data_IF_835019549614
#
_entry.id   IF_835019549614
#
_cell.length_a   1.000
_cell.length_b   1.000
_cell.length_c   1.000
_cell.angle_alpha   90.00
_cell.angle_beta   90.00
_cell.angle_gamma   90.00
#
_symmetry.space_group_name_H-M   'P 1'
#
loop_
_entity.id
_entity.type
_entity.pdbx_description
1 polymer ?
#
# COMPACT_ATOMS: atom_id res chain seq x y z
N UNK A 1 -37.59 4.60 -13.39
CA UNK A 1 -36.36 3.51 -12.95
C UNK A 1 -35.49 3.81 -11.99
N UNK A 2 -35.82 3.31 -10.68
CA UNK A 2 -35.41 3.53 -8.90
C UNK A 2 -33.94 3.23 -9.51
N UNK A 3 -32.81 3.72 -9.60
CA UNK A 3 -31.28 3.74 -9.43
C UNK A 3 -30.85 2.89 -8.25
N UNK A 4 -30.92 1.80 -8.28
CA UNK A 4 -30.18 1.33 -7.22
C UNK A 4 -28.87 2.08 -6.53
N UNK A 5 -29.55 2.27 -5.48
CA UNK A 5 -27.97 3.17 -4.96
C UNK A 5 -26.53 1.96 -4.29
N UNK A 6 -26.05 2.14 -5.53
CA UNK A 6 -24.66 1.41 -5.27
C UNK A 6 -23.44 1.33 -3.72
N UNK A 7 -23.70 3.05 -3.85
CA UNK A 7 -23.08 3.16 -2.01
C UNK A 7 -23.82 2.31 -0.83
N UNK A 8 -25.06 1.87 -1.30
CA UNK A 8 -25.55 0.99 0.00
C UNK A 8 -25.26 -0.64 0.16
N UNK A 9 -24.50 -0.43 -0.98
CA UNK A 9 -24.16 -2.37 -1.29
C UNK A 9 -22.25 -2.42 -0.75
N UNK A 10 -21.71 -1.04 -0.16
CA UNK A 10 -20.66 -0.92 0.53
C UNK A 10 -20.75 -1.39 2.29
N UNK A 11 -20.27 -2.28 3.02
CA UNK A 11 -20.27 -1.88 4.33
C UNK A 11 -20.19 -0.52 4.66
N UNK A 12 -20.53 -0.39 5.66
CA UNK A 12 -20.88 1.04 6.58
C UNK A 12 -19.29 1.37 6.61
N UNK A 13 -18.84 2.56 6.59
CA UNK A 13 -17.37 3.40 7.15
C UNK A 13 -17.11 3.28 8.70
N UNK A 14 -16.13 2.09 8.57
CA UNK A 14 -16.04 2.28 9.98
C UNK A 14 -14.61 3.41 10.60
N UNK A 15 -14.81 3.92 12.13
CA UNK A 15 -14.22 4.87 12.73
C UNK A 15 -13.55 4.46 14.18
N UNK A 16 -12.90 5.18 14.68
CA UNK A 16 -12.30 5.33 16.16
C UNK A 16 -12.09 3.64 16.33
N UNK A 17 -12.39 3.96 17.68
CA UNK A 17 -12.17 1.91 17.95
C UNK A 17 -12.49 0.72 17.55
N UNK A 18 -13.62 1.12 17.02
CA UNK A 18 -13.77 -0.07 15.73
C UNK A 18 -13.43 -0.70 14.61
N UNK A 19 -12.98 0.76 13.84
CA UNK A 19 -11.55 0.96 13.09
C UNK A 19 -10.66 0.04 13.13
N UNK A 20 -9.72 0.32 14.66
CA UNK A 20 -8.64 -0.17 15.02
C UNK A 20 -8.74 -2.11 14.97
N UNK A 21 -9.94 -1.62 16.21
CA UNK A 21 -10.11 -3.26 16.04
C UNK A 21 -10.39 -4.28 15.01
N UNK A 22 -11.07 -3.94 13.71
CA UNK A 22 -11.46 -4.46 12.38
C UNK A 22 -9.90 -4.57 11.59
N UNK A 23 -9.27 -3.73 11.87
CA UNK A 23 -7.63 -4.17 10.99
C UNK A 23 -6.61 -5.09 11.95
N UNK A 24 -6.53 -5.19 12.89
CA UNK A 24 -5.79 -5.77 13.90
C UNK A 24 -6.01 -6.92 13.39
N UNK A 25 -4.28 -7.73 13.48
CA UNK A 25 -4.61 -9.16 13.44
C UNK A 25 -3.87 -9.68 14.25
N UNK A 26 -4.21 -10.15 15.25
CA UNK A 26 -3.54 -11.07 16.48
C UNK A 26 -3.43 -12.65 16.39
N UNK A 27 -2.60 -13.25 15.41
CA UNK A 27 -2.26 -14.81 15.78
C UNK A 27 -2.47 -15.44 16.83
N UNK A 28 -3.34 -16.70 17.16
CA UNK A 28 -4.03 -17.52 17.91
C UNK A 28 -2.53 -17.73 18.30
N UNK A 29 -1.79 -17.79 19.54
CA UNK A 29 -0.92 -18.31 20.25
C UNK A 29 -1.15 -19.02 21.49
N UNK A 30 -0.49 -20.40 22.02
CA UNK A 30 -0.96 -20.31 23.10
C UNK A 30 0.77 -20.94 23.73
N UNK A 31 1.24 -20.46 25.28
CA UNK A 31 2.46 -20.78 25.44
C UNK A 31 2.97 -21.98 25.50
N UNK A 32 2.14 -23.14 25.20
CA UNK A 32 2.21 -24.37 25.21
C UNK A 32 3.12 -25.07 24.41
N UNK A 33 3.05 -24.11 23.16
CA UNK A 33 4.04 -24.49 21.83
C UNK A 33 5.66 -24.62 22.20
N UNK A 34 6.24 -24.01 23.38
CA UNK A 34 7.22 -23.66 23.98
C UNK A 34 7.91 -25.07 24.14
N UNK A 35 7.00 -25.87 24.76
CA UNK A 35 7.02 -27.36 25.02
C UNK A 35 7.20 -28.38 24.00
N UNK A 36 6.77 -27.99 22.77
CA UNK A 36 6.79 -29.17 21.32
C UNK A 36 8.13 -28.98 21.15
N UNK A 37 8.11 -29.84 20.11
CA UNK A 37 9.49 -30.15 19.32
C UNK A 37 9.82 -28.88 18.59
N UNK A 38 11.11 -28.97 18.19
CA UNK A 38 12.32 -27.59 17.28
C UNK A 38 10.87 -27.36 15.80
N UNK A 39 10.68 -28.97 15.44
CA UNK A 39 10.07 -28.42 13.73
C UNK A 39 8.62 -27.89 14.12
N UNK A 40 7.83 -28.07 15.17
CA UNK A 40 6.85 -27.60 14.84
C UNK A 40 6.50 -26.10 15.45
N UNK A 41 7.84 -25.96 16.08
CA UNK A 41 7.91 -24.14 17.00
C UNK A 41 8.71 -23.56 15.60
N UNK A 42 8.98 -23.77 15.35
CA UNK A 42 9.79 -23.31 13.39
C UNK A 42 8.71 -23.21 12.16
N UNK A 43 7.77 -24.14 12.57
CA UNK A 43 6.58 -23.84 11.87
C UNK A 43 5.97 -22.88 11.71
N UNK A 44 5.37 -22.89 13.52
CA UNK A 44 4.46 -21.67 14.06
C UNK A 44 5.36 -20.34 14.17
N UNK A 45 6.58 -20.24 13.90
CA UNK A 45 7.04 -18.91 13.93
C UNK A 45 6.98 -17.77 12.86
N UNK A 46 6.62 -18.50 11.95
CA UNK A 46 5.91 -17.79 10.32
C UNK A 46 4.96 -16.94 10.49
N UNK A 47 3.67 -17.39 11.90
CA UNK A 47 2.87 -16.76 12.35
C UNK A 47 2.86 -15.13 13.03
N UNK A 48 4.33 -15.12 13.03
CA UNK A 48 5.13 -13.46 13.60
C UNK A 48 4.90 -12.68 12.57
N UNK A 49 4.66 -12.89 10.97
CA UNK A 49 4.50 -11.88 9.52
C UNK A 49 3.03 -11.75 9.39
N UNK A 50 2.21 -12.24 10.22
CA UNK A 50 0.76 -12.43 10.39
C UNK A 50 0.15 -10.74 11.23
N UNK A 51 0.92 -10.93 12.02
CA UNK A 51 0.86 -10.06 12.86
C UNK A 51 0.89 -8.74 12.58
N UNK A 52 -0.40 -7.66 12.87
CA UNK A 52 -0.87 -6.59 12.19
C UNK A 52 -1.29 -5.64 13.55
N UNK A 53 -0.60 -4.43 13.81
CA UNK A 53 -0.99 -3.66 14.57
C UNK A 53 -1.61 -2.22 13.75
N UNK A 54 -2.72 -1.72 13.58
CA UNK A 54 -3.22 -0.75 13.26
C UNK A 54 -2.24 0.84 13.99
N UNK A 55 -2.21 1.31 13.00
CA UNK A 55 -1.03 2.27 13.00
C UNK A 55 -2.08 3.48 12.52
N UNK A 56 -1.83 4.88 13.04
CA UNK A 56 -2.11 5.95 12.14
C UNK A 56 -2.05 6.07 10.80
N UNK A 57 -1.17 5.66 10.22
CA UNK A 57 -1.13 5.56 8.63
C UNK A 57 -2.36 4.56 8.06
N UNK A 58 -2.90 2.87 8.91
CA UNK A 58 -3.43 2.14 8.47
C UNK A 58 -4.89 2.66 8.44
N UNK A 59 -4.97 3.56 9.72
CA UNK A 59 -6.06 4.62 9.47
C UNK A 59 -6.99 5.85 8.45
N UNK A 60 -5.61 6.35 8.07
CA UNK A 60 -5.30 7.55 7.36
C UNK A 60 -5.86 6.34 5.54
N UNK A 61 -5.18 5.51 5.56
CA UNK A 61 -5.39 4.50 3.94
C UNK A 61 -6.78 4.10 4.00
N UNK A 62 -7.45 3.34 5.03
CA UNK A 62 -8.73 3.26 4.94
C UNK A 62 -9.63 3.78 4.87
N UNK A 63 -9.43 5.21 5.43
CA UNK A 63 -10.47 6.48 5.47
C UNK A 63 -10.35 7.24 3.63
N UNK A 64 -9.07 7.02 2.99
CA UNK A 64 -9.08 7.44 1.96
C UNK A 64 -9.30 6.85 0.74
N UNK A 65 -9.11 5.27 0.94
CA UNK A 65 -9.42 4.32 -0.04
C UNK A 65 -11.42 4.40 0.13
N UNK A 66 -11.69 4.50 1.22
CA UNK A 66 -13.45 4.11 1.53
C UNK A 66 -14.15 5.62 0.69
N UNK A 67 -13.39 6.74 1.03
CA UNK A 67 -14.11 8.15 0.41
C UNK A 67 -13.65 8.39 -1.14
N UNK A 68 -12.72 7.32 -1.27
CA UNK A 68 -12.52 7.13 -3.18
C UNK A 68 -13.28 6.12 -4.04
N UNK A 69 -13.75 5.34 -3.18
CA UNK A 69 -14.66 4.30 -3.63
C UNK A 69 -15.74 5.10 -3.34
N UNK A 70 -15.95 5.61 -2.68
CA UNK A 70 -17.35 5.96 -2.35
C UNK A 70 -17.70 7.07 -3.81
N UNK A 71 -16.86 8.21 -3.90
CA UNK A 71 -17.32 8.98 -4.75
C UNK A 71 -17.16 8.28 -6.13
N UNK A 72 -16.04 7.49 -6.17
CA UNK A 72 -16.48 6.44 -7.98
C UNK A 72 -18.10 5.96 -8.16
N UNK A 73 -18.16 5.36 -7.05
CA UNK A 73 -19.74 4.98 -7.33
C UNK A 73 -20.74 5.73 -7.16
N UNK A 74 -20.43 6.96 -6.69
CA UNK A 74 -22.12 7.92 -6.48
C UNK A 74 -21.39 8.62 -8.66
N UNK A 75 -20.09 9.13 -8.79
CA UNK A 75 -20.11 9.10 -9.98
C UNK A 75 -21.03 8.15 -11.19
N UNK A 76 -20.77 7.05 -10.95
CA UNK A 76 -21.24 5.73 -11.71
C UNK A 76 -22.92 5.74 -12.11
N UNK A 77 -23.33 6.59 -11.03
CA UNK A 77 -24.32 6.42 -10.91
C UNK A 77 -25.62 7.92 -11.62
N UNK A 78 -24.41 9.01 -12.18
CA UNK A 78 -24.94 10.23 -12.47
C UNK A 78 -25.34 9.61 -14.08
N UNK A 79 -26.44 11.01 -14.96
CA UNK A 79 -26.41 10.94 -16.35
C UNK A 79 -25.48 10.80 -17.04
N UNK A 80 -23.92 11.90 -16.07
CA UNK A 80 -22.58 11.79 -17.42
C UNK A 80 -22.00 10.72 -17.30
N UNK A 81 -21.95 9.47 -16.61
CA UNK A 81 -21.35 8.21 -16.67
C UNK A 81 -22.40 7.46 -17.92
N UNK A 82 -23.53 7.52 -18.03
CA UNK A 82 -24.30 7.17 -19.35
C UNK A 82 -23.78 7.96 -20.75
N UNK A 83 -23.67 9.29 -20.30
CA UNK A 83 -23.19 9.87 -21.17
C UNK A 83 -21.61 9.38 -21.73
N UNK A 84 -20.97 9.20 -20.86
CA UNK A 84 -19.59 8.85 -21.33
C UNK A 84 -19.64 7.51 -21.68
N UNK A 85 -20.09 6.44 -21.24
CA UNK A 85 -20.34 5.34 -21.69
C UNK A 85 -20.67 5.30 -23.36
N UNK A 86 -21.54 6.02 -23.67
CA UNK A 86 -22.05 6.31 -25.19
C UNK A 86 -20.91 6.53 -25.93
N UNK A 87 -19.98 7.62 -25.23
CA UNK A 87 -19.00 8.44 -26.29
C UNK A 87 -18.01 7.42 -26.00
N UNK A 88 -17.36 6.59 -25.35
CA UNK A 88 -16.14 6.37 -25.15
C UNK A 88 -16.42 5.01 -26.63
N UNK A 89 -18.16 4.60 -26.59
CA UNK A 89 -18.02 3.45 -27.34
C UNK A 89 -18.41 3.79 -28.42
N UNK A 90 -18.34 5.06 -29.04
CA UNK A 90 -18.24 6.01 -30.43
C UNK A 90 -16.41 5.57 -30.50
N UNK A 91 -15.88 6.26 -29.63
CA UNK A 91 -14.91 6.65 -29.52
C UNK A 91 -13.68 5.62 -30.11
N UNK A 92 -13.68 4.02 -29.50
CA UNK A 92 -13.33 3.05 -29.71
C UNK A 92 -13.56 2.75 -31.23
N UNK A 93 -14.56 2.96 -31.60
CA UNK A 93 -14.53 2.94 -33.51
C UNK A 93 -14.26 4.08 -34.56
N UNK A 94 -13.76 5.34 -33.53
CA UNK A 94 -13.31 6.68 -34.33
C UNK A 94 -11.77 6.90 -33.49
N UNK A 95 -11.30 5.89 -32.90
CA UNK A 95 -10.20 6.76 -32.29
C UNK A 95 -9.85 8.46 -31.58
N UNK A 96 -11.46 8.69 -31.35
CA UNK A 96 -11.00 10.11 -30.74
C UNK A 96 -12.30 9.73 -29.59
N UNK A 97 -11.20 10.13 -28.28
CA UNK A 97 -11.12 10.40 -27.07
C UNK A 97 -11.76 11.24 -26.32
N UNK A 98 -13.19 11.85 -25.46
CA UNK A 98 -12.83 12.66 -24.50
C UNK A 98 -13.74 12.69 -23.72
N UNK A 99 -12.97 13.25 -22.62
CA UNK A 99 -13.77 12.97 -21.48
C UNK A 99 -15.19 13.53 -20.84
N UNK A 100 -16.18 13.16 -20.78
CA UNK A 100 -17.14 14.01 -20.34
C UNK A 100 -17.27 14.56 -18.68
N UNK A 101 -17.44 12.87 -18.23
CA UNK A 101 -17.76 12.73 -16.66
C UNK A 101 -16.66 13.31 -15.61
N UNK A 102 -15.33 14.13 -15.96
CA UNK A 102 -14.21 14.00 -15.52
C UNK A 102 -13.53 13.47 -14.43
N UNK A 103 -12.39 13.87 -14.02
CA UNK A 103 -11.21 12.82 -13.15
C UNK A 103 -12.20 12.67 -11.86
N UNK A 104 -11.72 12.13 -11.10
CA UNK A 104 -12.48 11.47 -9.43
C UNK A 104 -11.03 11.95 -8.56
N UNK A 105 -11.22 11.56 -7.00
CA UNK A 105 -10.12 11.56 -6.36
C UNK A 105 -9.06 10.97 -6.30
N UNK A 106 -8.18 11.11 -7.16
CA UNK A 106 -6.79 10.43 -7.44
C UNK A 106 -5.83 10.58 -6.47
N UNK A 107 -5.17 10.00 -5.52
CA UNK A 107 -4.33 10.42 -4.95
C UNK A 107 -3.09 8.82 -4.69
N UNK A 108 -1.95 9.64 -3.68
CA UNK A 108 -0.99 8.50 -3.65
C UNK A 108 -0.83 8.62 -2.35
N UNK A 109 0.00 7.23 -1.98
CA UNK A 109 0.55 6.71 -0.85
C UNK A 109 2.01 6.59 -0.87
N UNK A 110 2.81 7.69 -0.44
CA UNK A 110 4.28 7.26 -0.79
C UNK A 110 4.69 6.90 0.98
N UNK A 111 6.03 6.00 0.89
CA UNK A 111 6.84 5.60 1.87
C UNK A 111 7.52 5.16 1.71
N UNK A 112 8.60 4.37 2.63
CA UNK A 112 9.88 3.63 2.43
C UNK A 112 9.52 1.90 2.52
N UNK A 113 9.97 1.51 1.48
CA UNK A 113 9.68 0.14 2.24
C UNK A 113 9.51 -0.68 2.67
N UNK A 114 9.09 -1.19 3.55
CA UNK A 114 9.21 -2.46 4.78
C UNK A 114 8.10 -1.68 5.85
N UNK A 115 7.45 -0.50 5.79
CA UNK A 115 6.73 0.15 6.44
C UNK A 115 5.04 -0.51 6.57
N UNK A 116 5.05 -1.19 5.94
CA UNK A 116 3.18 -1.83 6.27
C UNK A 116 2.65 -1.43 5.19
N UNK A 117 2.93 -0.18 3.97
CA UNK A 117 1.98 0.08 3.35
C UNK A 117 1.06 -0.72 2.41
N UNK A 118 1.63 -1.82 1.78
CA UNK A 118 0.39 -3.05 1.04
C UNK A 118 -0.03 -3.59 2.09
N UNK A 119 0.36 -4.18 3.27
CA UNK A 119 -0.57 -4.88 4.07
C UNK A 119 -1.43 -4.05 4.70
N UNK A 120 -1.38 -2.44 5.13
CA UNK A 120 -2.38 -1.52 5.47
C UNK A 120 -2.82 -1.41 4.40
N UNK A 121 -3.28 -1.78 2.89
CA UNK A 121 -3.80 -1.32 1.68
C UNK A 121 -4.67 -2.45 1.68
N UNK A 122 -3.90 -3.39 2.11
CA UNK A 122 -5.06 -5.09 1.91
C UNK A 122 -5.81 -5.17 2.43
N UNK A 123 -5.85 -4.95 4.17
CA UNK A 123 -6.52 -5.06 5.25
C UNK A 123 -7.87 -4.09 4.87
N UNK A 124 -7.14 -2.62 4.60
CA UNK A 124 -8.28 -1.60 4.07
C UNK A 124 -9.13 -1.88 2.72
N UNK A 125 -8.71 -2.82 1.94
CA UNK A 125 -9.40 -3.04 1.01
C UNK A 125 -10.58 -4.16 1.60
N UNK A 126 -9.78 -5.50 1.95
CA UNK A 126 -10.89 -6.46 3.14
C UNK A 126 -12.01 -5.66 3.52
N UNK A 127 -11.90 -5.07 4.81
CA UNK A 127 -12.89 -4.26 5.31
C UNK A 127 -13.97 -3.76 4.37
N UNK A 128 -13.31 -2.86 3.57
CA UNK A 128 -14.28 -1.69 3.00
C UNK A 128 -15.29 -2.89 1.72
N UNK A 129 -14.38 -3.84 1.13
CA UNK A 129 -15.88 -4.96 0.10
C UNK A 129 -16.12 -5.53 0.84
N UNK A 130 -15.26 -6.23 1.45
CA UNK A 130 -16.18 -7.66 2.21
C UNK A 130 -15.59 -8.96 1.57
N UNK A 131 -14.63 -8.30 0.71
CA UNK A 131 -13.95 -9.49 0.08
C UNK A 131 -14.74 -9.83 -1.11
N UNK A 132 -16.08 -9.27 -1.64
CA UNK A 132 -17.10 -9.23 -2.27
C UNK A 132 -16.96 -8.17 -3.44
N UNK A 133 -17.70 -8.64 -4.69
CA UNK A 133 -18.53 -8.05 -5.82
C UNK A 133 -19.65 -7.38 -5.72
N UNK A 134 -19.98 -5.69 -5.74
CA UNK A 134 -21.08 -5.73 -6.17
C UNK A 134 -21.64 -5.97 -7.38
N UNK A 135 -23.31 -6.99 -7.20
CA UNK A 135 -23.62 -6.91 -8.26
C UNK A 135 -24.98 -6.18 -8.25
N UNK A 136 -25.19 -5.59 -9.59
CA UNK A 136 -26.47 -4.44 -10.32
C UNK A 136 -27.18 -5.58 -10.77
N UNK A 137 -28.05 -5.33 -10.66
CA UNK A 137 -29.50 -5.92 -11.28
C UNK A 137 -30.21 -4.78 -12.59
N UNK A 138 -29.83 -3.56 -12.85
CA UNK A 138 -30.98 -3.13 -13.62
C UNK A 138 -29.71 -1.59 -13.80
N UNK A 139 -29.30 -1.65 -14.78
CA UNK A 139 -28.99 -3.01 -16.43
C UNK A 139 -27.52 -3.86 -15.72
N UNK A 140 -27.72 -5.42 -15.40
CA UNK A 140 -27.48 -6.04 -15.08
C UNK A 140 -25.26 -6.11 -14.84
N UNK A 141 -24.92 -5.90 -14.11
CA UNK A 141 -23.39 -5.98 -14.06
C UNK A 141 -22.66 -5.79 -12.71
N UNK A 142 -21.68 -6.24 -12.87
CA UNK A 142 -20.62 -6.52 -11.84
C UNK A 142 -19.59 -5.67 -11.73
N UNK A 143 -19.40 -5.01 -10.58
CA UNK A 143 -18.63 -3.86 -10.12
C UNK A 143 -17.72 -4.76 -9.36
N UNK A 144 -16.33 -4.92 -9.17
CA UNK A 144 -15.01 -5.00 -8.78
C UNK A 144 -14.85 -3.79 -7.78
N UNK A 145 -15.09 -3.69 -6.29
CA UNK A 145 -14.91 -2.27 -5.96
C UNK A 145 -13.77 -2.08 -5.66
N UNK A 146 -12.60 -2.30 -5.59
CA UNK A 146 -11.44 -2.55 -5.62
C UNK A 146 -10.13 -3.51 -6.27
N UNK A 147 -9.90 -2.56 -7.40
CA UNK A 147 -9.00 -3.43 -8.10
C UNK A 147 -7.36 -3.29 -7.57
N UNK A 148 -6.98 -4.43 -7.42
CA UNK A 148 -5.35 -4.02 -7.58
C UNK A 148 -4.41 -4.27 -8.21
N UNK A 149 -3.70 -3.79 -8.48
CA UNK A 149 -2.69 -3.87 -9.94
C UNK A 149 -1.20 -3.63 -9.93
N UNK A 150 -0.01 -4.35 -10.24
CA UNK A 150 1.28 -3.82 -10.33
C UNK A 150 1.65 -3.01 -11.62
N UNK A 151 1.79 -2.09 -10.70
CA UNK A 151 3.26 -1.51 -12.06
C UNK A 151 4.11 -2.41 -12.97
N UNK A 152 4.01 -2.32 -14.07
CA UNK A 152 5.09 -3.43 -14.88
C UNK A 152 6.48 -3.36 -14.70
N UNK A 153 7.56 -3.66 -14.70
CA UNK A 153 8.84 -3.00 -14.08
C UNK A 153 9.07 -2.58 -15.12
N UNK A 154 8.99 -2.90 -16.34
CA UNK A 154 9.15 -2.32 -17.51
C UNK A 154 8.70 -0.78 -17.59
N UNK A 155 7.60 -0.19 -17.02
CA UNK A 155 7.15 0.28 -16.82
C UNK A 155 6.30 1.25 -18.09
N UNK A 156 5.57 -0.57 -19.12
CA UNK A 156 5.15 -0.30 -20.46
C UNK A 156 3.91 0.20 -19.79
N UNK A 157 3.24 1.08 -20.68
CA UNK A 157 1.62 1.26 -20.66
C UNK A 157 0.74 0.35 -20.83
N UNK A 158 1.09 -0.24 -22.06
CA UNK A 158 0.53 -1.44 -22.51
C UNK A 158 0.35 -2.86 -21.76
N UNK A 159 1.86 -2.70 -21.24
CA UNK A 159 1.42 -3.71 -19.89
C UNK A 159 0.76 -3.74 -18.48
N UNK A 160 0.69 -2.34 -17.98
CA UNK A 160 -0.76 -1.86 -17.35
C UNK A 160 -1.61 -2.01 -17.37
N UNK A 161 -2.02 -2.02 -19.05
CA UNK A 161 -3.64 -1.39 -19.73
C UNK A 161 -3.94 -2.99 -19.24
N UNK A 162 -2.73 -4.10 -20.17
CA UNK A 162 -3.19 -5.58 -19.91
C UNK A 162 -3.58 -6.28 -18.85
N UNK A 163 -3.02 -5.71 -18.00
CA UNK A 163 -2.77 -6.44 -16.20
C UNK A 163 -4.16 -5.77 -16.12
N UNK A 164 -4.64 -4.70 -15.89
CA UNK A 164 -5.94 -4.22 -15.26
C UNK A 164 -7.04 -4.90 -16.27
N UNK A 165 -6.62 -5.20 -17.44
CA UNK A 165 -7.94 -6.37 -17.95
C UNK A 165 -7.48 -7.64 -17.55
N UNK A 166 -6.74 -8.60 -17.24
CA UNK A 166 -6.54 -9.43 -16.81
C UNK A 166 -7.16 -10.00 -15.46
N UNK A 167 -6.92 -8.55 -14.97
CA UNK A 167 -7.44 -8.91 -13.08
C UNK A 167 -8.70 -8.43 -13.50
N UNK A 168 -9.57 -7.81 -14.15
CA UNK A 168 -11.00 -7.87 -14.31
C UNK A 168 -11.23 -9.33 -14.85
N UNK A 169 -10.97 -10.02 -15.53
CA UNK A 169 -11.57 -11.20 -16.06
C UNK A 169 -11.23 -12.46 -14.84
N UNK A 170 -10.68 -12.24 -14.19
CA UNK A 170 -10.15 -13.22 -12.85
C UNK A 170 -11.46 -13.28 -12.09
N UNK A 171 -11.96 -11.52 -11.72
CA UNK A 171 -13.02 -11.40 -10.64
C UNK A 171 -14.62 -11.63 -11.68
N UNK A 172 -14.40 -11.23 -13.12
CA UNK A 172 -15.60 -11.50 -13.41
C UNK A 172 -16.13 -12.86 -14.62
N UNK A 173 -14.80 -13.42 -14.66
CA UNK A 173 -14.79 -14.47 -15.72
C UNK A 173 -15.28 -14.27 -17.13
N UNK A 174 -15.00 -13.05 -17.34
CA UNK A 174 -14.57 -12.18 -18.82
C UNK A 174 -13.80 -12.82 -19.46
N UNK A 175 -13.48 -11.81 -20.83
CA UNK A 175 -12.55 -12.59 -22.09
C UNK A 175 -11.89 -11.05 -22.38
N UNK A 176 -11.95 -10.42 -21.92
CA UNK A 176 -11.38 -8.90 -22.05
C UNK A 176 -9.76 -8.71 -22.51
N UNK A 177 -8.77 -9.66 -21.75
CA UNK A 177 -7.64 -9.74 -21.66
C UNK A 177 -7.41 -10.61 -22.78
N UNK A 178 -7.95 -12.00 -22.91
CA UNK A 178 -7.74 -12.80 -24.46
C UNK A 178 -8.25 -12.22 -25.36
N UNK A 179 -8.90 -11.48 -25.79
CA UNK A 179 -9.78 -10.19 -26.85
C UNK A 179 -8.69 -9.52 -27.50
N UNK A 180 -8.04 -8.76 -26.17
CA UNK A 180 -6.98 -7.90 -26.45
C UNK A 180 -6.08 -8.18 -27.09
N UNK A 181 -5.35 -9.56 -26.70
CA UNK A 181 -4.49 -9.89 -26.59
C UNK A 181 -4.65 -10.60 -28.47
N UNK A 182 -5.97 -11.78 -28.82
CA UNK A 182 -5.78 -12.02 -29.84
C UNK A 182 -5.82 -10.89 -31.45
N UNK A 183 -6.58 -9.76 -31.08
CA UNK A 183 -6.68 -8.51 -32.28
C UNK A 183 -5.80 -7.78 -32.24
N UNK A 184 -4.39 -8.06 -31.35
CA UNK A 184 -3.28 -7.48 -30.88
C UNK A 184 -3.22 -6.30 -30.92
N UNK A 185 -4.07 -5.39 -30.16
CA UNK A 185 -4.58 -4.28 -29.38
C UNK A 185 -3.33 -2.96 -29.77
N UNK A 186 -3.52 -1.97 -30.15
CA UNK A 186 -2.54 -0.92 -30.07
C UNK A 186 -2.78 -0.33 -28.72
N UNK A 187 -1.92 0.52 -27.94
CA UNK A 187 -1.97 0.98 -26.43
C UNK A 187 -3.26 1.84 -26.88
N UNK A 188 -3.47 2.62 -27.90
CA UNK A 188 -4.78 3.79 -27.69
C UNK A 188 -5.59 3.32 -27.53
N UNK A 189 -6.30 1.74 -28.98
CA UNK A 189 -6.85 0.86 -28.31
C UNK A 189 -7.34 0.43 -26.85
N UNK A 190 -6.08 -0.11 -26.45
CA UNK A 190 -6.44 -0.45 -24.97
C UNK A 190 -6.98 0.54 -23.93
N UNK A 191 -6.69 1.66 -24.17
CA UNK A 191 -7.23 3.06 -23.24
C UNK A 191 -8.32 2.82 -23.46
N UNK A 192 -8.98 2.93 -24.86
CA UNK A 192 -10.34 3.17 -25.06
C UNK A 192 -10.71 1.81 -24.47
N UNK A 193 -10.46 0.72 -24.58
CA UNK A 193 -10.95 -0.65 -23.53
C UNK A 193 -11.05 -0.60 -22.54
N UNK A 194 -10.03 -0.21 -21.56
CA UNK A 194 -9.82 -0.26 -20.33
C UNK A 194 -10.88 1.11 -19.70
N UNK A 195 -10.75 1.94 -20.65
CA UNK A 195 -11.42 3.34 -19.61
C UNK A 195 -13.01 2.71 -19.93
N UNK A 196 -13.79 1.69 -20.94
CA UNK A 196 -15.33 1.15 -20.54
C UNK A 196 -14.87 0.40 -19.62
N UNK A 197 -14.27 -0.67 -19.70
CA UNK A 197 -14.12 -1.78 -18.65
C UNK A 197 -14.11 -0.94 -17.54
N UNK A 198 -13.29 0.06 -16.64
CA UNK A 198 -13.05 0.92 -15.92
C UNK A 198 -14.35 1.43 -15.22
N UNK A 199 -15.39 2.37 -16.10
CA UNK A 199 -16.51 2.48 -16.26
C UNK A 199 -17.48 1.92 -15.55
N UNK A 200 -17.61 0.86 -15.82
CA UNK A 200 -18.42 -0.58 -16.23
C UNK A 200 -18.55 -1.20 -14.73
N UNK A 201 -17.58 -1.42 -14.49
CA UNK A 201 -16.50 -2.49 -13.56
C UNK A 201 -15.96 -2.38 -12.32
N UNK A 202 -15.35 -1.20 -12.75
CA UNK A 202 -13.65 -1.01 -11.48
C UNK A 202 -14.33 0.35 -10.88
N UNK A 203 -14.67 -0.17 -9.19
CA UNK A 203 -14.82 1.35 -8.41
C UNK A 203 -13.72 1.95 -7.92
N UNK A 204 -12.78 1.55 -7.49
CA UNK A 204 -10.94 2.22 -7.42
C UNK A 204 -10.11 1.48 -7.88
N UNK A 205 -9.17 2.02 -8.50
CA UNK A 205 -8.14 1.46 -9.29
C UNK A 205 -6.70 1.79 -7.88
N UNK A 206 -6.06 0.33 -7.79
CA UNK A 206 -5.16 0.68 -6.73
C UNK A 206 -4.07 0.46 -7.93
N UNK A 207 -2.73 1.27 -7.84
CA UNK A 207 -1.38 0.70 -8.68
C UNK A 207 -0.65 0.87 -7.96
N UNK A 208 0.26 -0.37 -7.84
CA UNK A 208 1.52 -0.83 -6.24
C UNK A 208 2.49 -0.48 -7.55
N UNK A 209 3.33 -0.50 -6.60
CA UNK A 209 4.84 -0.23 -7.23
C UNK A 209 4.98 0.99 -8.51
N UNK A 210 4.49 1.78 -7.95
CA UNK A 210 4.59 2.83 -9.13
C UNK A 210 5.89 3.88 -8.85
N UNK A 211 6.87 2.98 -8.47
CA UNK A 211 8.45 3.96 -8.26
C UNK A 211 8.77 3.33 -9.64
N UNK A 212 8.75 1.84 -10.71
CA UNK A 212 8.81 1.71 -11.14
C UNK A 212 8.95 1.84 -12.82
N UNK A 213 8.12 3.26 -12.65
CA UNK A 213 7.75 4.05 -13.34
C UNK A 213 9.51 5.58 -13.89
N UNK A 214 9.85 5.80 -12.20
CA UNK A 214 10.93 6.45 -12.37
C UNK A 214 12.07 6.79 -12.96
N UNK A 215 12.17 5.32 -13.56
CA UNK A 215 13.55 5.00 -13.90
C UNK A 215 13.53 4.79 -15.36
N UNK A 216 11.91 5.11 -16.12
CA UNK A 216 11.90 4.84 -17.35
C UNK A 216 11.74 5.67 -18.14
N UNK A 217 12.34 5.95 -19.80
CA UNK A 217 11.95 6.52 -20.63
C UNK A 217 10.63 6.82 -21.20
N UNK A 218 9.41 5.65 -20.69
CA UNK A 218 8.28 5.33 -20.51
C UNK A 218 7.33 6.18 -19.56
N UNK A 219 7.89 6.76 -18.74
CA UNK A 219 7.17 7.33 -17.42
C UNK A 219 6.06 8.28 -17.64
N UNK A 220 6.43 9.69 -18.40
CA UNK A 220 5.57 10.43 -19.11
C UNK A 220 4.45 9.85 -19.37
N UNK A 221 4.63 8.92 -20.82
CA UNK A 221 3.42 8.22 -21.54
C UNK A 221 2.56 7.13 -20.06
N UNK A 222 3.07 6.72 -19.69
CA UNK A 222 2.33 6.03 -18.39
C UNK A 222 1.50 6.89 -17.50
N UNK A 223 1.69 8.10 -17.37
CA UNK A 223 1.01 9.29 -16.41
C UNK A 223 0.35 9.58 -17.38
N UNK A 224 0.38 9.76 -18.83
CA UNK A 224 -0.44 10.44 -19.30
C UNK A 224 -1.74 9.59 -19.83
N UNK A 225 -1.45 8.04 -19.89
CA UNK A 225 -2.49 7.03 -20.04
C UNK A 225 -3.60 6.92 -18.30
N UNK A 226 -2.56 6.94 -17.95
CA UNK A 226 -3.26 6.85 -16.32
C UNK A 226 -4.71 8.03 -15.94
N UNK A 227 -3.62 9.75 -16.55
CA UNK A 227 -5.16 10.88 -16.91
C UNK A 227 -5.81 10.44 -17.49
N UNK A 228 -5.70 9.81 -18.58
CA UNK A 228 -7.08 9.38 -19.17
C UNK A 228 -7.77 8.57 -19.14
N UNK A 229 -7.01 7.56 -18.71
CA UNK A 229 -8.20 6.61 -18.21
C UNK A 229 -9.36 7.44 -17.08
N UNK A 230 -8.64 8.01 -15.52
CA UNK A 230 -9.49 8.73 -14.81
C UNK A 230 -10.32 9.60 -15.42
N UNK A 231 -9.79 10.57 -16.96
CA UNK A 231 -11.10 11.12 -17.63
C UNK A 231 -12.19 11.31 -18.34
N UNK A 232 -11.59 9.76 -18.88
CA UNK A 232 -12.77 8.89 -19.89
C UNK A 232 -13.63 7.93 -18.84
N UNK A 233 -13.37 7.30 -17.79
CA UNK A 233 -13.70 6.27 -16.96
C UNK A 233 -14.43 7.17 -15.59
N UNK A 234 -13.52 8.37 -14.94
CA UNK A 234 -14.21 8.96 -13.82
C UNK A 234 -13.76 7.78 -12.66
N UNK A 235 -13.56 6.95 -12.99
CA UNK A 235 -12.77 6.20 -11.67
C UNK A 235 -11.82 7.03 -10.89
N UNK A 236 -11.74 6.85 -9.36
CA UNK A 236 -10.78 7.21 -8.44
C UNK A 236 -9.24 6.23 -8.86
N UNK A 237 -8.26 6.50 -8.57
CA UNK A 237 -6.77 5.83 -8.79
C UNK A 237 -5.93 6.35 -7.39
N UNK A 238 -5.44 5.53 -6.70
CA UNK A 238 -4.80 5.60 -5.72
C UNK A 238 -3.30 4.77 -6.60
N UNK A 239 -2.27 5.87 -6.39
CA UNK A 239 -1.27 5.12 -6.72
C UNK A 239 0.08 5.11 -5.34
N UNK A 240 0.57 3.84 -5.22
CA UNK A 240 1.13 3.40 -4.52
C UNK A 240 2.63 3.45 -4.57
N UNK A 241 3.41 4.08 -3.76
CA UNK A 241 5.22 3.81 -4.13
C UNK A 241 6.27 3.98 -3.30
N UNK A 242 7.59 4.17 -3.69
CA UNK A 242 8.59 4.56 -2.21
C UNK A 242 8.78 6.14 -2.61
N UNK A 243 9.40 6.43 -1.99
CA UNK A 243 10.12 8.20 -2.06
C UNK A 243 10.46 9.04 -3.02
N UNK A 244 11.29 7.74 -4.17
CA UNK A 244 11.90 8.17 -5.27
C UNK A 244 10.43 8.40 -6.13
N UNK A 245 9.34 8.23 -6.22
CA UNK A 245 8.52 8.26 -6.60
C UNK A 245 7.65 9.57 -6.71
N UNK A 246 7.71 10.40 -5.48
CA UNK A 246 7.51 11.71 -5.25
C UNK A 246 8.05 12.78 -6.40
N UNK A 247 9.11 13.18 -6.88
CA UNK A 247 9.99 13.40 -7.84
C UNK A 247 9.05 13.17 -9.17
N UNK A 248 8.43 11.99 -9.53
CA UNK A 248 7.88 11.91 -10.49
C UNK A 248 6.27 12.43 -10.92
N UNK A 249 5.53 12.47 -9.18
CA UNK A 249 4.60 13.00 -8.92
C UNK A 249 4.31 14.53 -9.68
N UNK A 250 5.23 15.15 -8.67
CA UNK A 250 5.80 16.81 -8.67
C UNK A 250 5.92 17.11 -9.59
N UNK A 251 6.72 16.29 -11.08
CA UNK A 251 6.52 17.01 -12.46
C UNK A 251 5.65 16.76 -13.50
N UNK A 252 4.77 15.44 -12.67
CA UNK A 252 3.20 15.31 -13.48
C UNK A 252 2.10 16.36 -12.79
N UNK A 253 2.30 17.87 -13.38
CA UNK A 253 1.27 18.60 -12.48
C UNK A 253 -0.12 18.38 -13.08
N UNK A 254 -0.48 17.92 -13.87
CA UNK A 254 -1.81 16.93 -13.72
C UNK A 254 -2.57 16.37 -12.57
N UNK A 255 -1.44 15.59 -12.28
CA UNK A 255 -1.64 14.36 -11.46
C UNK A 255 -1.52 14.83 -9.84
N UNK A 256 -0.34 15.58 -9.67
CA UNK A 256 -0.36 16.46 -8.85
C UNK A 256 -1.54 17.54 -7.68
N UNK A 257 -2.15 18.11 -8.80
CA UNK A 257 -3.53 18.83 -8.68
C UNK A 257 -4.15 17.94 -8.15
N UNK A 258 -4.15 16.94 -8.62
CA UNK A 258 -5.38 16.23 -7.82
C UNK A 258 -4.74 15.16 -6.81
N UNK A 259 -3.88 14.82 -6.85
CA UNK A 259 -3.29 13.84 -5.65
C UNK A 259 -3.21 14.46 -4.79
N UNK A 260 -3.48 14.90 -3.35
CA UNK A 260 -3.32 14.86 -1.93
C UNK A 260 -2.50 13.41 -1.66
N UNK A 261 -1.29 13.65 -1.82
CA UNK A 261 -0.50 12.85 -1.61
C UNK A 261 -0.14 12.60 0.16
N UNK A 262 -0.47 11.32 0.68
CA UNK A 262 0.02 10.76 1.90
C UNK A 262 1.95 10.31 1.74
N UNK A 263 2.24 11.01 2.92
CA UNK A 263 3.84 10.22 2.68
C UNK A 263 4.25 9.72 4.17
N UNK A 264 4.87 8.76 4.43
CA UNK A 264 4.87 8.02 5.53
C UNK A 264 6.43 7.82 5.67
N UNK A 265 7.23 7.69 6.60
CA UNK A 265 8.29 7.67 7.07
C UNK A 265 8.47 6.38 8.12
N UNK A 266 9.30 5.84 8.21
CA UNK A 266 9.95 4.73 9.05
C UNK A 266 9.33 5.18 10.53
N UNK A 267 9.02 4.38 11.49
CA UNK A 267 8.36 4.72 12.70
C UNK A 267 8.91 5.53 13.47
N UNK A 268 8.80 6.06 14.64
CA UNK A 268 9.50 6.51 15.77
C UNK A 268 9.71 5.94 16.77
N UNK A 269 10.69 6.00 17.97
CA UNK A 269 10.54 5.59 19.12
C UNK A 269 9.90 6.55 19.47
N UNK A 270 8.62 5.79 19.76
CA UNK A 270 7.31 6.56 20.55
C UNK A 270 6.31 5.47 21.10
N UNK A 271 5.13 5.97 21.04
CA UNK A 271 4.40 4.73 22.67
C UNK A 271 3.94 3.62 21.53
N UNK A 272 3.77 3.97 19.92
CA UNK A 272 3.39 3.01 19.17
C UNK A 272 4.41 2.01 18.68
N UNK A 273 5.21 2.51 18.70
CA UNK A 273 6.69 1.52 18.44
C UNK A 273 7.10 0.53 19.81
N UNK A 274 6.72 1.06 20.42
CA UNK A 274 6.48 0.30 22.15
C UNK A 274 5.46 -0.56 22.09
N UNK A 275 4.24 -0.35 22.40
CA UNK A 275 3.19 -1.05 21.80
C UNK A 275 3.42 -2.30 20.53
N UNK A 276 4.25 -1.66 19.80
CA UNK A 276 3.83 -2.71 18.64
C UNK A 276 5.28 -3.61 19.11
N UNK A 277 6.59 -3.40 19.75
CA UNK A 277 7.49 -4.21 20.09
C UNK A 277 7.22 -5.02 21.37
N UNK A 278 6.07 -4.72 22.43
CA UNK A 278 5.81 -5.82 23.39
C UNK A 278 5.04 -6.85 23.17
N UNK A 279 4.32 -6.31 22.17
CA UNK A 279 2.94 -7.27 21.14
C UNK A 279 4.04 -8.27 21.03
N UNK A 280 4.55 -7.75 19.72
CA UNK A 280 5.54 -9.01 18.97
C UNK A 280 6.22 -9.50 19.72
N UNK A 281 7.44 -8.96 20.88
CA UNK A 281 8.08 -9.65 21.67
C UNK A 281 7.25 -10.55 22.36
N UNK A 282 6.39 -10.09 22.84
CA UNK A 282 5.39 -11.31 23.36
C UNK A 282 5.10 -12.74 22.93
N UNK A 283 5.33 -12.86 21.86
CA UNK A 283 5.15 -14.16 20.75
C UNK A 283 6.30 -14.54 20.78
N UNK A 284 6.47 -15.52 21.97
CA UNK A 284 7.98 -16.14 22.06
C UNK A 284 7.59 -17.85 22.04
N UNK A 285 8.60 -18.41 20.85
CA UNK A 285 8.66 -19.99 20.76
C UNK A 285 9.81 -20.58 20.85
N UNK A 286 10.42 -19.76 21.62
CA UNK A 286 11.93 -20.37 22.67
C UNK A 286 11.38 -21.13 23.59
N UNK A 287 11.89 -22.16 24.62
CA UNK A 287 11.75 -22.45 25.75
C UNK A 287 11.85 -21.88 26.80
N UNK A 288 12.74 -20.94 26.87
CA UNK A 288 12.95 -19.99 28.10
C UNK A 288 12.30 -18.46 27.84
N UNK A 289 11.14 -18.37 28.35
CA UNK A 289 10.87 -17.31 28.00
C UNK A 289 11.95 -15.64 28.42
N UNK A 290 11.85 -14.79 27.86
CA UNK A 290 12.61 -13.49 28.21
C UNK A 290 11.80 -12.08 27.83
N UNK A 291 11.72 -11.21 28.78
CA UNK A 291 11.00 -10.34 29.16
C UNK A 291 11.71 -9.33 28.48
N UNK A 292 10.84 -8.16 28.12
CA UNK A 292 11.36 -7.28 26.93
C UNK A 292 12.02 -6.38 27.55
N UNK A 293 13.22 -5.78 27.59
CA UNK A 293 13.45 -4.64 28.41
C UNK A 293 14.06 -3.66 27.79
N UNK A 294 13.72 -2.07 27.96
CA UNK A 294 13.87 -1.04 27.49
C UNK A 294 15.19 -1.45 26.62
N UNK A 295 16.62 -1.60 27.12
CA UNK A 295 17.98 -1.71 26.35
C UNK A 295 17.42 -2.57 24.99
N UNK A 296 16.52 -3.64 24.72
CA UNK A 296 16.26 -4.82 23.70
C UNK A 296 15.86 -3.56 23.14
N UNK A 297 14.53 -3.07 23.48
CA UNK A 297 13.80 -2.40 22.68
C UNK A 297 14.65 -1.10 22.18
N UNK A 298 14.99 -0.38 22.48
CA UNK A 298 15.97 0.77 21.95
C UNK A 298 17.04 0.21 21.04
N UNK A 299 17.16 -1.34 21.06
CA UNK A 299 18.33 -1.92 20.08
C UNK A 299 17.40 -2.34 19.10
N UNK A 300 16.18 -2.89 19.13
CA UNK A 300 15.58 -2.94 18.26
C UNK A 300 15.29 -2.15 17.31
N UNK A 301 15.10 -0.73 17.68
CA UNK A 301 14.51 0.50 17.02
C UNK A 301 15.68 1.30 16.62
N UNK A 302 16.74 0.85 16.77
CA UNK A 302 18.88 1.38 16.44
C UNK A 302 18.87 0.32 15.37
N UNK A 303 18.83 -1.12 15.41
CA UNK A 303 18.73 -1.81 14.24
C UNK A 303 18.20 -2.19 13.35
N UNK A 304 16.40 -1.55 13.30
CA UNK A 304 15.73 -1.43 12.63
C UNK A 304 15.38 -0.16 11.66
N UNK A 305 15.94 0.73 12.18
CA UNK A 305 15.60 2.18 11.76
C UNK A 305 14.05 2.76 11.56
N UNK A 306 13.27 1.95 12.34
CA UNK A 306 12.10 1.78 13.03
C UNK A 306 11.21 1.37 11.86
N UNK A 307 12.02 0.21 10.57
CA UNK A 307 11.27 -0.05 9.79
C UNK A 307 10.66 -1.16 10.27
N UNK A 308 9.06 -1.32 10.10
CA UNK A 308 7.96 -2.34 10.62
C UNK A 308 8.84 -4.44 10.35
N UNK A 309 9.19 -4.17 8.78
CA UNK A 309 9.22 -5.41 8.40
C UNK A 309 10.69 -6.06 8.99
N UNK A 310 11.76 -4.84 9.51
CA UNK A 310 12.86 -5.34 9.91
C UNK A 310 12.71 -5.80 11.30
N UNK A 311 12.07 -5.09 11.65
CA UNK A 311 11.52 -5.12 13.50
C UNK A 311 11.40 -6.72 13.66
N UNK A 312 10.56 -7.12 12.36
CA UNK A 312 9.93 -8.26 12.44
C UNK A 312 10.63 -9.67 12.40
N UNK A 313 11.38 -9.14 11.28
CA UNK A 313 12.21 -9.87 11.10
C UNK A 313 13.39 -10.46 11.84
N UNK A 314 13.92 -9.04 12.61
CA UNK A 314 14.78 -9.34 13.81
C UNK A 314 14.09 -10.65 14.61
N UNK A 315 13.23 -10.29 14.79
CA UNK A 315 12.61 -11.57 16.34
C UNK A 315 12.12 -12.76 15.85
N UNK A 316 11.86 -12.42 14.73
CA UNK A 316 12.00 -14.11 13.79
C UNK A 316 13.06 -14.57 13.89
N UNK A 317 14.07 -14.38 12.85
CA UNK A 317 15.35 -14.86 13.08
C UNK A 317 15.98 -15.20 13.77
N UNK A 318 16.09 -14.55 15.20
CA UNK A 318 16.45 -14.51 16.63
C UNK A 318 16.05 -15.65 17.18
N UNK A 319 14.50 -16.18 16.73
CA UNK A 319 14.06 -16.95 17.74
C UNK A 319 14.51 -18.53 16.62
N UNK A 320 14.45 -18.14 15.67
CA UNK A 320 14.79 -19.21 14.47
C UNK A 320 16.34 -19.72 15.05
N UNK A 321 17.22 -19.09 15.30
CA UNK A 321 18.49 -19.41 15.72
C UNK A 321 18.35 -19.73 16.75
N UNK A 322 17.88 -19.33 17.77
CA UNK A 322 17.91 -19.83 19.43
C UNK A 322 17.11 -20.85 19.21
N UNK A 323 16.57 -21.49 18.49
CA UNK A 323 15.69 -22.80 18.68
C UNK A 323 16.57 -23.74 17.82
N UNK A 324 17.44 -23.54 16.70
CA UNK A 324 18.43 -24.18 16.00
C UNK A 324 19.86 -24.19 16.48
N UNK A 325 20.36 -23.21 17.37
CA UNK A 325 21.50 -23.80 18.36
C UNK A 325 21.29 -24.28 19.31
N UNK A 326 20.25 -24.27 19.81
CA UNK A 326 19.94 -25.01 21.07
C UNK A 326 20.26 -23.69 22.62
N UNK A 327 20.32 -22.22 22.29
CA UNK A 327 19.84 -21.83 23.03
C UNK A 327 18.73 -21.19 23.55
N UNK A 328 17.72 -21.56 22.81
CA UNK A 328 16.48 -21.41 23.66
C UNK A 328 16.27 -20.22 24.54
N UNK A 329 16.34 -19.04 23.79
CA UNK A 329 16.35 -17.75 24.37
C UNK A 329 16.13 -16.31 23.78
N UNK A 330 15.41 -15.60 23.42
CA UNK A 330 15.36 -14.43 22.56
C UNK A 330 16.06 -13.72 23.55
N UNK A 331 17.07 -13.28 23.49
CA UNK A 331 17.82 -11.84 24.28
C UNK A 331 19.01 -11.37 22.75
N UNK A 332 19.70 -10.03 23.70
CA UNK A 332 20.53 -9.29 22.99
C UNK A 332 21.32 -10.31 21.81
N UNK A 333 22.17 -11.11 22.34
CA UNK A 333 22.77 -12.31 21.79
C UNK A 333 22.42 -13.13 20.64
N UNK A 334 21.21 -13.19 20.69
CA UNK A 334 20.23 -13.78 19.45
C UNK A 334 19.66 -13.28 18.53
N UNK A 335 19.47 -12.12 19.05
CA UNK A 335 19.25 -10.60 17.95
C UNK A 335 20.45 -10.36 16.96
N UNK A 336 21.37 -9.97 17.74
CA UNK A 336 22.54 -9.75 17.28
C UNK A 336 23.37 -10.70 16.43
N UNK A 337 22.98 -12.12 16.49
CA UNK A 337 23.48 -13.34 15.47
C UNK A 337 22.35 -12.88 14.15
N UNK A 338 21.21 -12.52 14.31
CA UNK A 338 19.97 -12.79 13.44
C UNK A 338 20.58 -11.29 12.61
N UNK A 339 21.13 -10.46 13.13
CA UNK A 339 21.09 -8.64 12.57
C UNK A 339 22.46 -8.99 12.08
N UNK A 340 23.85 -9.81 11.99
CA UNK A 340 25.07 -9.98 11.91
C UNK A 340 24.91 -11.55 10.52
N UNK A 341 24.31 -12.36 10.74
CA UNK A 341 24.07 -13.60 9.66
C UNK A 341 22.82 -13.14 8.71
N UNK A 342 21.82 -12.72 9.12
CA UNK A 342 20.76 -12.83 8.38
C UNK A 342 20.22 -11.62 7.12
N UNK A 343 20.79 -10.42 8.28
CA UNK A 343 20.22 -8.74 7.47
C UNK A 343 21.76 -8.01 7.19
N UNK A 344 22.89 -8.88 6.90
CA UNK A 344 24.11 -8.25 6.34
C UNK A 344 24.07 -7.59 5.26
N UNK A 345 22.84 -7.87 4.20
CA UNK A 345 22.70 -7.23 3.01
C UNK A 345 21.82 -5.83 3.17
N UNK A 346 21.41 -5.72 4.25
CA UNK A 346 20.66 -4.35 4.55
C UNK A 346 21.76 -3.60 5.72
N UNK A 347 22.73 -3.97 5.70
CA UNK A 347 23.52 -2.75 6.65
C UNK A 347 24.12 -1.95 5.50
N UNK A 348 24.06 -1.42 4.38
CA UNK A 348 24.90 -0.45 3.95
C UNK A 348 23.00 0.45 3.30
N UNK A 349 21.70 -0.05 3.60
CA UNK A 349 20.76 0.55 3.45
C UNK A 349 20.03 1.54 5.18
N UNK A 350 19.89 0.16 5.98
CA UNK A 350 19.93 0.57 7.64
C UNK A 350 21.01 1.01 7.81
N UNK A 351 21.34 2.64 7.96
CA UNK A 351 21.79 3.40 8.97
C UNK A 351 21.80 3.61 10.33
N UNK A 352 21.97 2.58 11.60
CA UNK A 352 21.87 2.78 12.89
C UNK A 352 20.92 4.80 12.89
N UNK A 353 20.50 5.01 13.27
CA UNK A 353 19.85 5.91 13.48
C UNK A 353 20.35 6.33 14.85
N UNK A 354 21.93 6.61 14.31
CA UNK A 354 22.41 7.13 15.72
C UNK A 354 21.58 8.62 15.94
N UNK A 355 21.49 8.68 16.71
CA UNK A 355 21.28 10.37 17.52
C UNK A 355 22.31 11.33 17.44
N UNK A 356 22.63 12.07 16.37
CA UNK A 356 23.40 13.06 16.50
C UNK A 356 22.87 13.96 17.55
N UNK A 357 23.32 13.61 18.88
CA UNK A 357 23.38 14.78 19.45
C UNK A 357 23.93 16.20 19.14
N UNK A 358 22.46 17.18 19.37
CA UNK A 358 22.80 18.64 18.60
C UNK A 358 23.67 19.07 19.30
N UNK A 359 24.37 19.52 18.28
CA UNK A 359 25.87 20.14 18.01
C UNK A 359 25.48 21.42 18.73
N UNK A 360 25.95 21.66 19.76
CA UNK A 360 25.49 23.09 20.64
C UNK A 360 26.39 24.24 19.46
N UNK A 361 25.60 24.71 18.74
CA UNK A 361 25.53 26.36 18.14
C UNK A 361 26.40 26.86 19.38
N UNK A 362 27.38 27.30 19.70
CA UNK A 362 28.26 28.61 20.25
C UNK A 362 27.99 29.52 19.33
N UNK A 363 27.13 30.03 19.73
CA UNK A 363 26.88 31.78 18.71
C UNK A 363 28.29 32.13 19.18
N UNK A 364 29.33 32.39 18.59
CA UNK A 364 30.33 33.70 18.44
C UNK A 364 29.48 35.22 18.17
N UNK A 365 29.40 35.55 19.42
CA UNK A 365 28.92 37.23 19.06
C UNK A 365 30.24 37.99 18.37
N UNK A 366 29.96 38.55 17.22
CA UNK A 366 30.82 39.34 16.53
C UNK A 366 30.17 40.74 16.66
N UNK A 367 30.85 41.40 17.99
CA UNK A 367 30.48 42.69 18.26
C UNK A 367 30.19 43.79 16.74
N UNK A 368 29.56 44.84 16.43
CA UNK A 368 29.61 45.58 15.67
C UNK A 368 30.94 46.79 15.36
N UNK A 369 31.71 47.12 15.07
CA UNK A 369 32.79 47.87 14.73
C UNK A 369 32.06 49.25 13.87
N UNK A 370 31.55 50.20 14.54
CA UNK A 370 31.38 51.04 14.34
C UNK A 370 32.13 52.29 13.66
N UNK A 371 32.03 52.50 12.52
CA UNK A 371 33.14 53.57 11.86
C UNK A 371 32.30 54.92 11.52
N UNK A 372 32.50 55.90 11.99
CA UNK A 372 32.07 57.11 12.01
C UNK A 372 32.99 57.41 10.46
N UNK A 373 32.14 57.51 9.90
CA UNK A 373 32.22 59.81 9.40
C UNK A 373 31.09 59.45 8.02
#
# INVERSE_FOLDING_TARGET
>A
MIKQNLVVKIPPMLAGTELLSALEVLPDYDESIRDLDAATRLMALSDLYKLYLPSQMSVEIYSKLYLALLHSLQKKQTSLAIQQQKQNYRAIRQQTYSGIIGGSDSFTIIGASGIGKSTAISRAISLITGNKVIEVEEPYTTIVPCLVVQCPFDSSVKGLLLEILRKVDEYLGSKYYENAMRVRATTDMLIGSVSQVALNHIGLLVVDEIQNVVNSKHGKSLVGALTQLINNSGISVCMVGTPESALFFEQAMQLARRSLGIQYGSMRYDAYFEEFSDVLFSYQFVRNETILTPGIMEWLYEHSAGIISVVVSLVHDAQEIAILSGKECLNLETLNMAYQQRLSLLHGYIEPAITKKPQSTTTKQNAPATKVI
#
